data_IF_793141439488
#
_entry.id   IF_793141439488
#
_cell.length_a   1.000
_cell.length_b   1.000
_cell.length_c   1.000
_cell.angle_alpha   90.00
_cell.angle_beta   90.00
_cell.angle_gamma   90.00
#
_symmetry.space_group_name_H-M   'P 1'
#
loop_
_entity.id
_entity.type
_entity.pdbx_description
1 polymer ?
#
# COMPACT_ATOMS: atom_id res chain seq x y z
N UNK A 1 1.07 -13.99 10.95
CA UNK A 1 1.66 -13.61 9.50
C UNK A 1 2.27 -15.49 9.04
N UNK A 2 2.19 -15.85 7.82
CA UNK A 2 3.51 -17.32 7.58
C UNK A 2 4.35 -16.45 6.88
N UNK A 3 5.40 -16.80 7.13
CA UNK A 3 6.50 -16.51 6.65
C UNK A 3 6.88 -16.28 5.47
N UNK A 4 5.67 -16.84 4.24
CA UNK A 4 5.94 -16.87 2.89
C UNK A 4 5.03 -16.01 2.53
N UNK A 5 3.98 -15.69 2.73
CA UNK A 5 3.57 -14.44 2.79
C UNK A 5 3.87 -12.64 2.94
N UNK A 6 4.55 -12.60 4.23
CA UNK A 6 5.84 -11.96 4.61
C UNK A 6 6.87 -11.10 3.43
N UNK A 7 7.51 -12.64 2.53
CA UNK A 7 8.42 -11.94 1.56
C UNK A 7 7.63 -11.71 0.49
N UNK A 8 6.51 -12.42 0.07
CA UNK A 8 5.94 -11.65 -0.82
C UNK A 8 5.45 -10.27 -0.95
N UNK A 9 4.91 -9.74 0.36
CA UNK A 9 4.75 -8.30 0.18
C UNK A 9 5.96 -7.83 0.25
N UNK A 10 6.86 -7.98 1.19
CA UNK A 10 8.09 -7.33 1.45
C UNK A 10 8.80 -7.28 -0.28
N UNK A 11 8.71 -8.32 -1.40
CA UNK A 11 9.26 -8.40 -2.52
C UNK A 11 8.29 -7.51 -3.32
N UNK A 12 6.90 -7.18 -2.79
CA UNK A 12 6.43 -6.31 -4.01
C UNK A 12 6.60 -5.28 -3.64
N UNK A 13 6.53 -4.46 -2.30
CA UNK A 13 7.25 -3.33 -1.76
C UNK A 13 8.67 -2.97 -2.08
N UNK A 14 9.36 -3.92 -2.79
CA UNK A 14 10.69 -3.20 -3.07
C UNK A 14 10.89 -3.30 -4.47
N UNK A 15 9.86 -4.40 -5.40
CA UNK A 15 9.59 -3.34 -6.82
C UNK A 15 9.07 -2.58 -7.20
N UNK A 16 7.88 -1.94 -5.86
CA UNK A 16 7.50 -0.36 -6.02
C UNK A 16 8.77 0.62 -5.49
N UNK A 17 9.80 0.18 -4.61
CA UNK A 17 10.25 1.15 -3.91
C UNK A 17 11.13 1.47 -5.46
N UNK A 18 11.64 0.77 -6.29
CA UNK A 18 12.42 0.29 -7.17
C UNK A 18 12.16 0.92 -8.68
N UNK A 19 11.23 1.35 -8.70
CA UNK A 19 10.61 2.19 -10.01
C UNK A 19 10.95 3.20 -10.22
N UNK A 20 10.90 4.09 -11.21
CA UNK A 20 11.55 5.49 -11.63
C UNK A 20 10.61 6.44 -11.17
N UNK A 21 9.25 6.14 -10.92
CA UNK A 21 8.41 7.38 -10.26
C UNK A 21 8.92 7.40 -8.81
N UNK A 22 9.28 6.58 -8.09
CA UNK A 22 9.94 6.45 -6.97
C UNK A 22 11.07 7.47 -6.43
N UNK A 23 11.80 8.08 -7.79
CA UNK A 23 13.06 9.21 -7.83
C UNK A 23 12.00 10.38 -7.12
N UNK A 24 11.11 11.04 -7.62
CA UNK A 24 10.28 12.09 -8.21
C UNK A 24 9.28 12.21 -6.42
N UNK A 25 9.09 10.78 -5.85
CA UNK A 25 8.28 11.41 -4.95
C UNK A 25 8.65 10.51 -3.53
N UNK A 26 8.84 11.58 -3.04
CA UNK A 26 10.13 11.22 -1.71
C UNK A 26 9.09 11.01 -0.38
N UNK A 27 7.67 11.09 -0.51
CA UNK A 27 6.61 11.55 0.22
C UNK A 27 6.48 9.68 0.27
N UNK A 28 5.87 9.31 -0.79
CA UNK A 28 5.54 7.76 -1.29
C UNK A 28 6.73 7.19 -1.02
N UNK A 29 7.80 7.10 -1.52
CA UNK A 29 9.13 6.55 -1.10
C UNK A 29 9.38 6.25 0.21
N UNK A 30 9.31 7.36 1.47
CA UNK A 30 9.46 7.40 2.83
C UNK A 30 8.40 6.27 3.23
N UNK A 31 6.83 6.46 2.92
CA UNK A 31 5.70 5.55 3.56
C UNK A 31 6.00 3.83 2.98
N UNK A 32 6.54 3.58 2.00
CA UNK A 32 6.81 2.55 1.70
C UNK A 32 8.41 1.79 2.40
N UNK A 33 9.21 3.24 2.58
CA UNK A 33 10.29 2.05 3.00
C UNK A 33 10.09 2.07 4.69
N UNK A 34 9.17 3.03 5.44
CA UNK A 34 8.53 2.72 6.80
C UNK A 34 8.27 1.01 7.10
N UNK A 35 7.06 1.07 5.58
CA UNK A 35 5.94 -0.24 5.97
C UNK A 35 7.24 -1.66 5.31
N UNK A 36 8.44 -0.97 4.95
CA UNK A 36 9.04 -2.49 4.60
C UNK A 36 10.01 -2.76 5.87
N UNK A 37 10.56 -1.93 7.03
CA UNK A 37 11.53 -1.84 7.89
C UNK A 37 10.12 -2.69 8.96
N UNK A 38 8.90 -1.83 8.93
CA UNK A 38 7.89 -2.96 9.61
C UNK A 38 7.16 -4.28 9.55
N UNK A 39 7.83 -4.40 8.66
CA UNK A 39 7.29 -6.05 7.76
C UNK A 39 8.77 -6.81 8.58
N UNK A 40 9.39 -6.16 7.94
CA UNK A 40 10.98 -7.26 8.28
C UNK A 40 11.08 -6.90 9.46
N UNK A 41 10.55 -6.29 10.91
CA UNK A 41 10.47 -6.42 12.11
C UNK A 41 9.49 -7.28 12.88
N UNK A 42 8.30 -7.94 12.06
CA UNK A 42 7.19 -8.73 11.90
C UNK A 42 5.80 -7.78 12.87
N UNK A 43 6.03 -6.68 12.83
CA UNK A 43 4.81 -5.83 13.30
C UNK A 43 3.17 -6.25 12.60
N UNK A 44 2.67 -6.42 13.84
CA UNK A 44 1.22 -7.02 12.86
C UNK A 44 0.38 -6.16 12.87
N UNK A 45 0.89 -4.90 12.40
CA UNK A 45 -0.26 -3.84 11.82
C UNK A 45 0.68 -3.19 10.79
N UNK A 46 1.92 -3.45 10.04
CA UNK A 46 2.77 -2.88 9.22
C UNK A 46 1.69 -2.85 8.24
N UNK A 47 1.20 -3.43 7.57
CA UNK A 47 0.27 -4.21 6.64
C UNK A 47 -0.79 -2.75 6.49
N UNK A 48 -1.66 -2.83 7.43
CA UNK A 48 -2.65 -1.38 7.91
C UNK A 48 -2.05 -0.49 8.00
N UNK A 49 -0.91 -0.03 8.58
CA UNK A 49 -0.57 1.31 8.73
C UNK A 49 -0.11 1.58 7.19
N UNK A 50 0.29 0.79 6.35
CA UNK A 50 0.81 1.35 5.12
C UNK A 50 -0.48 1.30 4.38
N UNK A 51 -1.43 1.03 4.31
CA UNK A 51 -2.95 0.83 3.66
C UNK A 51 -3.43 2.34 4.27
N UNK A 52 -3.32 2.69 5.30
CA UNK A 52 -3.97 3.46 5.56
C UNK A 52 -2.75 5.24 5.30
N UNK A 53 -1.87 5.34 5.23
CA UNK A 53 -0.62 6.23 4.80
C UNK A 53 -1.17 5.92 2.73
N UNK A 54 -1.14 4.81 2.21
CA UNK A 54 -1.12 4.89 0.78
C UNK A 54 -2.99 5.96 0.85
N UNK A 55 -3.96 6.03 1.89
CA UNK A 55 -4.67 6.00 1.50
C UNK A 55 -5.14 7.67 1.92
N UNK A 56 -4.58 8.07 2.70
CA UNK A 56 -4.00 9.49 3.09
C UNK A 56 -3.17 10.33 1.33
N UNK A 57 -2.41 9.29 1.03
CA UNK A 57 -1.94 9.80 0.33
C UNK A 57 -2.44 10.35 -0.92
N UNK A 58 -3.35 9.39 -1.32
CA UNK A 58 -4.39 9.70 -2.47
C UNK A 58 -5.20 10.70 -2.04
N UNK A 59 -5.94 10.85 -0.75
CA UNK A 59 -7.09 11.89 -0.65
C UNK A 59 -5.95 13.22 -0.65
N UNK A 60 -4.37 13.38 -0.41
CA UNK A 60 -3.97 14.72 -0.67
C UNK A 60 -3.51 14.91 -1.58
N UNK A 61 -3.12 13.90 -2.50
CA UNK A 61 -2.58 14.03 -3.78
C UNK A 61 -3.97 13.99 -4.71
N UNK A 62 -4.96 14.32 -4.57
CA UNK A 62 -6.57 14.05 -5.52
C UNK A 62 -6.53 12.80 -6.34
N UNK A 63 -5.68 12.04 -5.78
CA UNK A 63 -5.94 10.08 -6.19
C UNK A 63 -5.00 10.77 -7.49
N UNK A 64 -4.24 11.36 -7.75
CA UNK A 64 -2.99 11.24 -8.48
C UNK A 64 -1.95 10.28 -8.04
N UNK A 65 -1.97 8.90 -8.50
CA UNK A 65 -1.08 8.01 -8.10
C UNK A 65 -0.25 7.48 -9.35
N UNK A 66 0.68 6.74 -9.41
CA UNK A 66 1.68 5.86 -10.04
C UNK A 66 0.73 4.56 -9.95
N UNK A 67 0.05 3.83 -11.56
CA UNK A 67 -0.35 2.67 -11.46
C UNK A 67 -0.31 1.47 -10.51
N UNK A 68 1.00 1.32 -10.46
CA UNK A 68 1.56 0.41 -9.53
C UNK A 68 1.37 0.25 -8.37
N UNK A 69 1.31 2.08 -7.65
CA UNK A 69 0.83 1.98 -6.44
C UNK A 69 -0.63 1.95 -5.91
N UNK A 70 -1.26 2.07 -6.90
CA UNK A 70 -3.18 1.87 -7.23
C UNK A 70 -3.60 0.13 -6.96
N UNK A 71 -2.50 -0.38 -8.05
CA UNK A 71 -2.67 -1.57 -8.04
C UNK A 71 -2.26 -2.63 -6.70
N UNK A 72 -1.16 -2.03 -5.98
CA UNK A 72 -0.60 -2.63 -4.83
C UNK A 72 -1.54 -2.33 -3.61
N UNK A 73 -2.56 -0.74 -3.63
CA UNK A 73 -3.54 -0.51 -2.66
C UNK A 73 -4.49 -1.68 -2.67
N UNK A 74 -5.01 -2.10 -4.37
CA UNK A 74 -6.12 -2.57 -4.81
C UNK A 74 -5.71 -4.27 -3.93
N UNK A 75 -4.51 -4.63 -4.13
CA UNK A 75 -4.15 -5.95 -3.80
C UNK A 75 -4.19 -6.16 -2.21
N UNK A 76 -3.43 -5.00 -1.41
CA UNK A 76 -3.98 -4.97 0.00
C UNK A 76 -5.13 -4.87 0.11
N UNK A 77 -6.16 -3.77 -0.33
CA UNK A 77 -7.66 -4.13 -0.37
C UNK A 77 -8.04 -5.49 -0.16
N UNK A 78 -7.58 -6.41 -0.92
CA UNK A 78 -8.48 -7.93 -1.06
C UNK A 78 -7.99 -8.52 -0.26
N UNK A 79 -6.84 -8.20 1.07
CA UNK A 79 -6.73 -9.28 1.68
C UNK A 79 -8.26 -9.15 3.02
N UNK A 80 -8.98 -10.46 3.40
CA UNK A 80 -10.27 -10.56 3.80
C UNK A 80 -9.85 -10.39 5.20
N UNK A 81 -8.29 -10.78 5.80
CA UNK A 81 -8.47 -11.54 6.91
C UNK A 81 -7.91 -10.61 8.05
N UNK A 82 -7.25 -9.65 8.25
CA UNK A 82 -6.23 -9.25 9.11
C UNK A 82 -6.60 -7.71 9.46
N UNK A 83 -7.72 -6.93 9.03
CA UNK A 83 -7.71 -5.49 9.08
C UNK A 83 -9.79 -4.97 8.59
N UNK A 84 -10.25 -5.91 9.00
CA UNK A 84 -11.22 -5.66 8.10
C UNK A 84 -12.13 -4.04 8.70
N UNK A 85 -11.79 -2.97 9.65
CA UNK A 85 -12.11 -1.71 9.47
C UNK A 85 -11.08 -0.64 8.63
N UNK A 86 -10.09 -0.73 8.78
CA UNK A 86 -8.62 -0.27 7.90
C UNK A 86 -8.39 -0.10 6.58
N UNK A 87 -9.08 -1.66 6.32
CA UNK A 87 -8.40 -1.76 4.43
C UNK A 87 -10.25 -1.25 3.54
N UNK A 88 -11.13 -0.96 4.35
CA UNK A 88 -12.81 -0.72 4.12
C UNK A 88 -12.38 0.55 3.17
N UNK A 89 -12.09 1.49 3.87
CA UNK A 89 -11.49 2.82 2.86
C UNK A 89 -10.98 2.75 2.06
N UNK A 90 -9.73 2.12 2.35
CA UNK A 90 -8.99 1.77 0.74
C UNK A 90 -9.64 0.77 -0.11
N UNK A 91 -10.33 0.17 0.28
CA UNK A 91 -11.33 -1.19 -0.71
C UNK A 91 -12.63 0.28 -1.50
N UNK A 92 -12.73 0.56 -0.42
CA UNK A 92 -13.82 2.10 -1.07
C UNK A 92 -13.31 2.98 -2.20
N UNK A 93 -11.87 3.14 -1.63
CA UNK A 93 -11.32 3.86 -2.81
C UNK A 93 -11.00 3.62 -4.01
N UNK A 94 -10.64 2.24 -4.19
CA UNK A 94 -10.33 1.17 -5.47
C UNK A 94 -11.42 0.99 -6.25
N UNK A 95 -12.64 1.15 -5.38
CA UNK A 95 -14.00 1.05 -6.17
C UNK A 95 -14.60 2.08 -6.89
N UNK A 96 -13.99 2.94 -6.31
CA UNK A 96 -15.02 4.88 -6.85
C UNK A 96 -13.66 4.56 -8.11
N UNK A 97 -12.52 5.04 -7.88
CA UNK A 97 -11.71 4.80 -8.92
C UNK A 97 -11.96 4.09 -10.24
N UNK A 98 -12.23 2.73 -10.25
CA UNK A 98 -12.47 1.95 -11.17
C UNK A 98 -14.05 2.30 -12.03
N UNK A 99 -14.63 2.70 -11.51
CA UNK A 99 -15.90 3.46 -12.04
C UNK A 99 -16.02 5.29 -13.05
N UNK A 100 -14.19 5.29 -12.60
CA UNK A 100 -14.49 6.86 -12.76
C UNK A 100 -14.01 6.57 -14.98
N UNK A 101 -14.08 5.17 -15.36
CA UNK A 101 -13.56 5.48 -16.59
C UNK A 101 -14.83 5.26 -17.62
#
# INVERSE_FOLDING_TARGET
MKNTELNEWLKQIDTILNSDFMQNNTELKKVFLEARKALENNENDALARLSNNISWYLITHKYEAPGAVIDFAQEIAKEPHKSRGKLAFLQMLALSLTQLK
#
